data_IF_300481864957
#
_entry.id   IF_300481864957
#
_cell.length_a   1.000
_cell.length_b   1.000
_cell.length_c   1.000
_cell.angle_alpha   90.00
_cell.angle_beta   90.00
_cell.angle_gamma   90.00
#
_symmetry.space_group_name_H-M   'P 1'
#
loop_
_entity.id
_entity.type
_entity.pdbx_description
1 polymer ?
#
# COMPACT_ATOMS: atom_id res chain seq x y z
N UNK A 1 -3.97 5.32 26.94
CA UNK A 1 -2.93 5.28 25.61
C UNK A 1 -3.33 6.83 25.11
N UNK A 2 -3.46 7.93 25.09
CA UNK A 2 -3.56 8.59 24.20
C UNK A 2 -2.92 8.87 22.62
N UNK A 3 -3.56 9.08 21.45
CA UNK A 3 -2.71 8.89 20.51
C UNK A 3 -1.37 10.52 20.34
N UNK A 4 -1.76 11.15 21.30
CA UNK A 4 -0.58 12.57 21.70
C UNK A 4 0.64 12.06 22.14
N UNK A 5 0.64 10.48 23.29
CA UNK A 5 1.73 10.42 23.53
C UNK A 5 2.69 9.06 22.54
N UNK A 6 2.39 9.62 21.58
CA UNK A 6 3.52 8.98 20.26
C UNK A 6 3.49 10.25 19.06
N UNK A 7 2.95 11.35 19.56
CA UNK A 7 3.50 12.56 18.51
C UNK A 7 4.75 13.10 18.78
N UNK A 8 5.51 13.57 17.86
CA UNK A 8 7.01 13.86 17.39
C UNK A 8 6.78 15.18 16.07
N UNK A 9 7.98 16.04 16.88
CA UNK A 9 8.28 16.79 15.23
C UNK A 9 9.15 16.14 13.99
N UNK A 10 8.24 15.81 13.02
CA UNK A 10 8.92 15.06 12.07
C UNK A 10 8.52 16.31 10.77
N UNK A 11 9.67 17.04 10.44
CA UNK A 11 9.78 17.78 9.36
C UNK A 11 9.61 17.04 7.67
N UNK A 12 8.71 17.90 7.22
CA UNK A 12 8.34 17.33 6.22
C UNK A 12 9.48 16.76 4.87
N UNK A 13 10.45 17.20 4.77
CA UNK A 13 11.56 17.20 4.36
C UNK A 13 12.71 16.11 4.81
N UNK A 14 12.15 15.48 5.96
CA UNK A 14 13.05 14.18 6.23
C UNK A 14 12.08 13.20 6.12
N UNK A 15 10.77 13.55 5.42
CA UNK A 15 10.10 12.24 4.72
C UNK A 15 11.03 11.85 3.21
N UNK A 16 11.21 10.99 3.10
CA UNK A 16 12.19 10.29 1.84
C UNK A 16 10.81 10.32 0.91
N UNK A 17 10.82 10.79 -0.28
CA UNK A 17 9.92 10.76 -1.11
C UNK A 17 10.57 9.63 -2.41
N UNK A 18 11.73 8.78 -2.16
CA UNK A 18 11.87 8.11 -3.37
C UNK A 18 13.13 7.35 -2.54
N UNK A 19 13.32 6.04 -2.47
CA UNK A 19 14.41 4.89 -2.19
C UNK A 19 15.99 5.57 -2.40
N UNK A 20 16.42 5.15 -1.63
CA UNK A 20 18.16 5.30 -1.71
C UNK A 20 18.81 4.12 -2.87
N UNK A 21 19.60 4.58 -3.64
CA UNK A 21 20.06 3.71 -4.36
C UNK A 21 21.87 3.45 -3.84
N UNK A 22 22.53 2.51 -4.09
CA UNK A 22 21.69 1.11 -3.67
C UNK A 22 21.13 0.79 -2.32
N UNK A 23 20.05 0.23 -2.13
CA UNK A 23 19.26 0.16 -0.85
C UNK A 23 20.02 -0.20 0.15
N UNK A 24 21.18 -0.76 0.45
CA UNK A 24 21.99 -0.78 1.75
C UNK A 24 22.51 0.44 1.77
N UNK A 25 22.63 1.63 1.25
CA UNK A 25 23.60 2.82 1.32
C UNK A 25 22.28 3.47 2.34
N UNK A 26 21.14 3.26 3.16
CA UNK A 26 19.77 3.80 4.19
C UNK A 26 20.60 3.74 5.13
N UNK A 27 20.33 4.96 6.14
CA UNK A 27 20.77 5.10 7.41
C UNK A 27 20.25 3.59 8.32
N UNK A 28 21.18 3.58 9.23
CA UNK A 28 20.77 2.79 10.32
C UNK A 28 20.64 2.85 11.48
N UNK A 29 19.54 3.33 12.27
CA UNK A 29 20.26 3.54 13.92
C UNK A 29 19.92 2.56 14.82
N UNK A 30 20.61 1.89 15.33
CA UNK A 30 21.06 1.14 16.17
C UNK A 30 20.31 1.27 17.26
N UNK A 31 19.20 0.71 18.49
CA UNK A 31 19.09 1.21 19.53
C UNK A 31 19.69 -0.01 20.90
N UNK A 32 20.47 0.04 21.67
CA UNK A 32 20.94 -0.62 23.04
C UNK A 32 19.50 -0.89 23.75
N UNK A 33 18.24 -1.61 23.62
CA UNK A 33 17.34 -1.29 24.64
C UNK A 33 17.58 -1.51 26.08
N UNK A 34 18.95 -2.14 26.74
CA UNK A 34 18.96 -2.07 27.83
C UNK A 34 20.00 -0.92 28.33
N UNK A 35 20.62 -0.09 27.39
CA UNK A 35 21.53 0.72 28.02
C UNK A 35 21.07 1.86 27.24
N UNK A 36 19.91 2.14 26.86
CA UNK A 36 19.51 3.32 26.17
C UNK A 36 20.62 3.96 24.85
N UNK A 37 22.18 3.40 24.90
CA UNK A 37 22.88 3.90 23.90
C UNK A 37 22.35 3.82 21.96
N UNK A 38 22.62 4.73 21.49
CA UNK A 38 22.83 4.83 20.11
C UNK A 38 23.50 4.77 19.60
N UNK A 39 24.00 4.22 18.13
CA UNK A 39 24.79 4.15 17.12
C UNK A 39 24.15 4.60 15.81
N UNK A 40 24.92 5.16 15.08
CA UNK A 40 24.56 5.25 13.44
C UNK A 40 25.45 4.80 12.86
N UNK A 41 24.49 4.28 11.77
CA UNK A 41 25.62 3.15 10.84
C UNK A 41 24.92 3.18 9.29
N UNK A 42 25.16 2.62 8.18
CA UNK A 42 24.82 2.25 7.84
C UNK A 42 24.11 0.96 7.55
N UNK A 43 22.00 0.45 6.45
CA UNK A 43 21.70 -0.91 6.26
C UNK A 43 22.86 -1.92 6.30
N UNK A 44 24.19 -1.43 5.19
CA UNK A 44 24.91 -2.55 5.12
C UNK A 44 25.64 -3.51 6.55
N UNK A 45 25.83 -2.71 6.96
CA UNK A 45 26.26 -2.62 8.44
C UNK A 45 25.91 -3.96 9.60
N UNK A 46 24.56 -4.08 8.95
CA UNK A 46 23.69 -4.83 9.51
C UNK A 46 23.71 -6.57 10.51
N UNK A 47 24.99 -6.65 9.63
CA UNK A 47 25.35 -8.07 10.05
C UNK A 47 26.63 -8.13 11.24
N UNK A 48 27.34 -6.78 11.30
CA UNK A 48 28.00 -6.81 12.66
C UNK A 48 27.15 -6.62 14.05
N UNK A 49 25.70 -6.78 13.40
CA UNK A 49 24.83 -6.78 14.77
C UNK A 49 24.08 -8.16 15.04
N UNK A 50 24.79 -9.23 13.85
CA UNK A 50 23.76 -10.60 13.94
C UNK A 50 24.54 -11.55 14.63
N UNK A 51 24.25 -12.22 15.65
CA UNK A 51 24.72 -13.37 16.08
C UNK A 51 24.70 -14.60 15.31
N UNK A 52 25.83 -15.67 15.50
CA UNK A 52 25.23 -16.88 14.90
C UNK A 52 24.04 -17.17 15.40
N UNK A 53 23.02 -18.10 14.76
CA UNK A 53 22.28 -19.03 15.01
C UNK A 53 20.81 -18.22 15.58
N UNK A 54 21.22 -16.20 14.79
CA UNK A 54 19.69 -15.53 14.48
C UNK A 54 18.75 -15.77 13.94
N UNK A 55 17.30 -16.13 14.14
CA UNK A 55 16.55 -16.15 13.32
C UNK A 55 16.04 -14.59 12.40
N UNK A 56 16.15 -14.36 11.17
CA UNK A 56 15.82 -13.38 10.43
C UNK A 56 14.11 -13.68 10.24
N UNK A 57 13.10 -13.14 10.61
CA UNK A 57 11.89 -13.27 10.03
C UNK A 57 11.76 -12.22 8.52
N UNK A 58 11.79 -13.29 7.44
CA UNK A 58 11.67 -12.02 6.41
C UNK A 58 10.00 -11.65 6.00
N UNK A 59 9.17 -10.81 5.65
CA UNK A 59 7.50 -11.00 5.21
C UNK A 59 8.20 -10.48 3.74
N UNK A 60 7.40 -12.16 3.08
CA UNK A 60 7.49 -12.15 1.63
C UNK A 60 6.56 -11.64 0.51
N UNK A 61 5.11 -10.65 1.66
CA UNK A 61 3.94 -10.34 0.80
C UNK A 61 4.47 -9.27 -0.51
N UNK A 62 4.22 -9.42 -1.67
CA UNK A 62 4.11 -8.76 -2.46
C UNK A 62 3.09 -7.59 -2.83
N UNK A 63 3.50 -6.12 -2.52
CA UNK A 63 2.25 -5.54 -3.35
C UNK A 63 1.04 -5.47 -4.75
N UNK A 64 0.20 -5.88 -4.92
CA UNK A 64 -0.64 -5.88 -5.84
C UNK A 64 -1.31 -4.34 -6.30
N UNK A 65 -0.88 -4.10 -7.17
CA UNK A 65 -1.66 -3.03 -7.51
C UNK A 65 -3.01 -2.52 -7.73
N UNK A 66 -3.50 -2.53 -6.62
CA UNK A 66 -5.15 -2.58 -6.54
C UNK A 66 -5.75 -1.26 -6.17
N UNK A 67 -4.94 -0.44 -6.10
CA UNK A 67 -5.85 1.03 -6.36
C UNK A 67 -6.11 1.58 -7.60
N UNK A 68 -7.32 1.66 -7.74
CA UNK A 68 -7.76 1.44 -9.36
C UNK A 68 -8.87 3.09 -9.05
N UNK A 69 -8.76 3.48 -10.12
CA UNK A 69 -9.75 4.62 -10.41
C UNK A 69 -11.13 4.46 -11.12
N UNK A 70 -12.17 4.66 -10.93
CA UNK A 70 -13.34 4.60 -11.79
C UNK A 70 -13.95 5.62 -12.20
N UNK A 71 -15.25 5.79 -12.24
CA UNK A 71 -16.39 7.25 -12.88
C UNK A 71 -18.02 6.87 -12.09
N UNK A 72 -18.62 7.31 -11.84
CA UNK A 72 -19.94 7.16 -11.61
C UNK A 72 -20.21 7.76 -12.85
N UNK A 73 -21.83 7.06 -13.20
CA UNK A 73 -22.52 7.45 -14.45
C UNK A 73 -22.71 8.90 -14.62
N UNK A 74 -23.17 9.59 -13.51
CA UNK A 74 -22.48 11.54 -13.83
C UNK A 74 -21.17 11.66 -13.82
N UNK A 75 -20.44 10.98 -14.22
CA UNK A 75 -18.97 11.32 -14.26
C UNK A 75 -17.87 11.65 -13.73
N UNK A 76 -18.50 11.74 -11.95
CA UNK A 76 -17.75 11.59 -10.73
C UNK A 76 -16.84 10.69 -10.45
N UNK A 77 -15.29 11.44 -10.30
CA UNK A 77 -14.35 10.31 -9.75
C UNK A 77 -14.28 9.42 -8.74
N UNK A 78 -14.02 8.05 -8.63
CA UNK A 78 -13.91 7.13 -7.64
C UNK A 78 -12.80 6.53 -7.59
N UNK A 79 -12.39 6.03 -6.33
CA UNK A 79 -11.03 5.72 -5.93
C UNK A 79 -11.36 4.48 -4.89
N UNK A 80 -11.25 3.16 -6.03
CA UNK A 80 -11.40 1.93 -5.34
C UNK A 80 -9.62 1.46 -5.05
N UNK A 81 -9.42 0.75 -3.62
CA UNK A 81 -8.59 0.18 -3.30
C UNK A 81 -9.02 -0.98 -2.84
N UNK A 82 -8.75 -2.03 -3.69
CA UNK A 82 -9.38 -3.82 -3.58
C UNK A 82 -8.41 -4.34 -2.38
N UNK A 83 -9.32 -4.44 -1.54
CA UNK A 83 -8.90 -5.30 0.03
C UNK A 83 -8.47 -6.78 -0.07
N UNK A 84 -9.79 -7.93 -1.05
CA UNK A 84 -9.65 -9.15 -0.15
C UNK A 84 -10.50 -9.58 -1.17
N UNK A 85 -10.21 -10.33 -2.31
CA UNK A 85 -11.08 -11.52 -3.02
C UNK A 85 -12.06 -12.20 -2.20
N UNK A 86 -12.99 -11.96 -2.56
CA UNK A 86 -14.40 -12.94 -2.36
C UNK A 86 -14.49 -14.13 -2.85
N UNK A 87 -14.78 -13.82 -3.92
CA UNK A 87 -14.84 -15.17 -5.27
C UNK A 87 -13.78 -14.56 -6.65
N UNK A 88 -14.47 -15.06 -8.31
CA UNK A 88 -13.65 -14.42 -9.17
C UNK A 88 -14.41 -13.17 -9.72
N UNK A 89 -15.26 -12.83 -9.40
CA UNK A 89 -16.11 -11.30 -9.20
C UNK A 89 -16.35 -10.30 -8.06
N UNK A 90 -16.30 -11.13 -7.33
CA UNK A 90 -16.74 -10.09 -5.94
C UNK A 90 -15.25 -9.74 -5.00
N UNK A 91 -15.37 -8.51 -4.73
CA UNK A 91 -13.98 -8.02 -3.91
C UNK A 91 -14.86 -7.06 -2.69
N UNK A 92 -14.08 -7.20 -1.65
CA UNK A 92 -13.97 -6.14 -0.64
C UNK A 92 -13.27 -4.89 -1.32
N UNK A 93 -13.62 -3.88 -0.93
CA UNK A 93 -12.85 -2.48 -1.10
C UNK A 93 -13.30 -1.20 -0.30
N UNK A 94 -12.31 -0.34 -0.42
CA UNK A 94 -12.39 0.66 0.13
C UNK A 94 -12.83 2.12 -0.71
N UNK A 95 -13.83 2.18 -0.63
CA UNK A 95 -14.42 3.07 -1.99
C UNK A 95 -14.61 4.95 -1.52
N UNK A 96 -13.58 5.54 -2.22
CA UNK A 96 -13.52 6.86 -1.76
C UNK A 96 -14.57 7.49 -2.54
N UNK A 97 -15.21 8.68 -2.16
CA UNK A 97 -16.27 9.62 -2.88
C UNK A 97 -17.99 9.37 -2.26
N UNK A 98 -18.43 10.55 -2.57
CA UNK A 98 -19.84 10.64 -2.10
C UNK A 98 -21.16 11.06 -2.87
N UNK A 99 -21.88 10.25 -2.34
CA UNK A 99 -23.50 9.88 -2.89
C UNK A 99 -23.44 8.67 -4.07
N UNK A 100 -22.18 7.39 -2.85
CA UNK A 100 -22.50 6.27 -3.77
C UNK A 100 -23.80 5.20 -3.29
N UNK A 101 -23.96 4.94 -3.49
CA UNK A 101 -25.51 3.94 -2.89
C UNK A 101 -25.50 2.35 -3.64
N UNK A 102 -26.10 1.06 -2.54
CA UNK A 102 -25.79 0.15 -3.19
C UNK A 102 -26.79 0.05 -4.40
N UNK A 103 -26.31 -0.67 -5.66
CA UNK A 103 -26.97 -0.72 -7.44
C UNK A 103 -26.00 0.25 -7.89
N UNK A 104 -24.97 1.40 -7.35
CA UNK A 104 -24.25 2.04 -8.41
C UNK A 104 -23.42 1.75 -8.96
N UNK A 105 -23.09 1.92 -10.14
CA UNK A 105 -22.64 1.40 -10.88
C UNK A 105 -21.21 2.42 -11.23
N UNK A 106 -20.10 1.77 -11.35
CA UNK A 106 -18.83 2.19 -12.02
C UNK A 106 -18.54 1.95 -12.54
N UNK A 107 -17.79 2.65 -13.80
CA UNK A 107 -17.03 2.34 -14.90
C UNK A 107 -15.90 2.12 -14.83
N UNK A 108 -14.43 1.57 -14.47
CA UNK A 108 -13.23 1.48 -14.26
C UNK A 108 -12.71 2.35 -15.83
N UNK A 109 -11.97 2.76 -15.41
CA UNK A 109 -10.71 3.42 -16.79
C UNK A 109 -10.16 2.66 -17.53
N UNK A 110 -10.70 2.09 -18.65
CA UNK A 110 -9.94 0.85 -19.21
C UNK A 110 -10.40 -0.08 -18.64
N UNK A 111 -11.39 -0.57 -17.91
CA UNK A 111 -11.51 -1.56 -17.73
C UNK A 111 -12.91 -2.21 -17.27
N UNK A 112 -13.44 -3.18 -16.59
CA UNK A 112 -14.85 -3.63 -16.35
C UNK A 112 -15.47 -2.69 -15.95
N UNK A 113 -17.04 -3.10 -15.95
CA UNK A 113 -18.29 -2.31 -15.22
C UNK A 113 -18.43 -2.67 -13.30
N UNK A 114 -18.41 -2.04 -12.78
CA UNK A 114 -18.12 -2.40 -10.89
C UNK A 114 -19.68 -2.20 -10.58
N UNK A 115 -20.17 -3.06 -9.50
CA UNK A 115 -21.52 -2.49 -8.71
C UNK A 115 -21.37 -2.55 -7.61
N UNK A 116 -21.62 -1.66 -6.82
CA UNK A 116 -21.56 -2.00 -5.32
C UNK A 116 -22.82 -2.98 -4.77
N UNK A 117 -22.65 -4.04 -4.31
CA UNK A 117 -23.78 -4.99 -3.64
C UNK A 117 -24.28 -4.41 -2.32
N UNK A 118 -22.92 -4.04 -1.87
CA UNK A 118 -23.42 -3.59 0.03
C UNK A 118 -22.37 -2.80 0.02
N UNK A 119 -22.64 -2.22 1.55
CA UNK A 119 -21.86 -1.56 2.31
C UNK A 119 -21.36 -2.21 3.58
N UNK A 120 -20.30 -2.19 3.62
CA UNK A 120 -19.59 -2.98 4.76
C UNK A 120 -19.66 -2.10 5.95
N UNK A 121 -18.24 -2.22 6.71
CA UNK A 121 -17.60 -1.41 8.13
C UNK A 121 -17.25 0.31 7.16
N UNK A 122 -17.73 1.19 8.14
CA UNK A 122 -16.78 2.32 7.64
C UNK A 122 -17.08 2.91 5.87
N UNK A 123 -15.83 2.60 5.28
CA UNK A 123 -15.63 2.79 3.86
C UNK A 123 -15.66 1.79 3.37
N UNK A 124 -15.37 0.56 3.32
CA UNK A 124 -15.79 -0.54 2.42
C UNK A 124 -16.73 -0.83 2.07
N UNK A 125 -16.99 -1.67 0.79
CA UNK A 125 -17.85 -2.13 0.19
C UNK A 125 -17.93 -3.49 -0.41
N UNK A 126 -18.10 -4.31 -0.89
CA UNK A 126 -18.53 -5.34 -1.77
C UNK A 126 -18.92 -4.75 -3.03
N UNK A 127 -18.00 -5.00 -3.96
CA UNK A 127 -17.74 -5.02 -5.36
C UNK A 127 -18.79 -5.98 -6.06
N UNK A 128 -18.69 -6.21 -7.09
CA UNK A 128 -19.08 -6.64 -8.04
C UNK A 128 -18.73 -6.77 -9.59
N UNK A 129 -17.67 -7.36 -9.99
CA UNK A 129 -17.18 -6.68 -11.40
C UNK A 129 -17.82 -7.26 -12.60
N UNK A 130 -18.04 -7.04 -13.83
CA UNK A 130 -18.85 -7.75 -15.35
C UNK A 130 -17.86 -8.85 -15.56
N UNK A 131 -16.76 -9.18 -15.36
CA UNK A 131 -15.72 -9.67 -15.49
C UNK A 131 -14.38 -9.52 -14.27
N UNK A 132 -13.72 -10.18 -14.55
CA UNK A 132 -12.40 -10.71 -13.31
C UNK A 132 -11.36 -9.62 -13.54
N UNK A 133 -11.19 -8.28 -12.46
CA UNK A 133 -10.27 -7.31 -12.39
C UNK A 133 -9.13 -7.35 -12.89
N UNK A 134 -8.51 -9.06 -11.97
CA UNK A 134 -7.23 -8.76 -12.20
C UNK A 134 -5.90 -8.77 -13.21
N UNK A 135 -6.72 -9.35 -14.43
CA UNK A 135 -6.29 -9.53 -15.31
C UNK A 135 -5.72 -7.58 -16.55
N UNK A 136 -6.36 -6.27 -15.97
CA UNK A 136 -6.26 -5.40 -15.85
C UNK A 136 -5.69 -4.54 -15.24
N UNK A 137 -5.43 -5.13 -13.64
CA UNK A 137 -3.91 -4.68 -13.14
C UNK A 137 -2.73 -3.47 -13.62
N UNK A 138 -2.06 -4.50 -14.26
CA UNK A 138 -1.01 -3.96 -15.24
C UNK A 138 -1.36 -2.98 -16.01
N UNK A 139 -2.51 -2.60 -16.28
CA UNK A 139 -2.84 -1.27 -17.28
C UNK A 139 -3.87 -0.38 -16.24
N UNK A 140 -4.50 -0.56 -15.27
CA UNK A 140 -5.65 0.10 -14.57
C UNK A 140 -5.36 0.33 -12.86
N UNK A 141 -4.20 -0.48 -12.40
CA UNK A 141 -4.13 -0.42 -11.48
C UNK A 141 -2.64 0.26 -11.07
N UNK A 142 -2.96 0.66 -9.27
CA UNK A 142 -1.57 1.95 -8.90
C UNK A 142 -1.31 1.04 -7.68
N UNK A 143 0.03 1.28 -7.44
CA UNK A 143 0.23 0.79 -6.33
C UNK A 143 0.13 1.66 -5.06
N UNK A 144 -0.64 1.49 -3.98
CA UNK A 144 -1.39 2.41 -3.15
C UNK A 144 -0.18 2.72 -2.45
N UNK A 145 0.52 3.94 -2.55
CA UNK A 145 1.44 4.55 -1.40
C UNK A 145 0.78 5.63 -0.78
N UNK A 146 1.44 5.72 -0.01
CA UNK A 146 1.00 6.02 1.59
C UNK A 146 0.86 7.68 1.23
N UNK A 147 -0.15 8.47 2.22
CA UNK A 147 -0.66 9.98 1.58
C UNK A 147 0.34 10.83 1.64
N UNK A 148 1.17 10.32 2.60
CA UNK A 148 3.01 11.71 2.47
C UNK A 148 3.91 11.39 1.21
N UNK A 149 3.37 10.33 0.87
CA UNK A 149 4.69 10.28 -0.30
C UNK A 149 3.93 10.39 -1.94
N UNK A 150 4.16 11.17 -2.31
CA UNK A 150 3.51 12.40 -3.31
C UNK A 150 4.75 11.75 -4.56
N UNK A 151 5.76 11.14 -5.10
CA UNK A 151 6.42 10.76 -5.60
C UNK A 151 6.21 9.48 -6.39
N UNK A 152 5.71 9.60 -7.45
CA UNK A 152 5.45 8.19 -7.87
C UNK A 152 7.29 7.32 -8.47
N UNK A 153 7.14 6.24 -8.08
CA UNK A 153 8.30 5.53 -8.20
C UNK A 153 8.61 5.54 -10.23
N UNK A 154 9.74 5.63 -10.45
CA UNK A 154 10.04 5.23 -11.57
C UNK A 154 10.18 3.62 -11.80
N UNK A 155 10.22 3.33 -11.21
CA UNK A 155 10.30 1.95 -10.82
C UNK A 155 9.24 1.04 -10.01
N UNK A 156 7.92 0.49 -10.02
CA UNK A 156 7.10 0.00 -8.88
C UNK A 156 8.08 -1.04 -8.30
N UNK A 157 8.85 -1.84 -9.20
CA UNK A 157 9.52 -2.79 -7.96
C UNK A 157 9.94 -2.11 -7.02
N UNK A 158 10.42 -0.97 -7.29
CA UNK A 158 11.53 -0.13 -5.83
C UNK A 158 10.02 -0.08 -4.64
N UNK A 159 8.83 -0.15 -4.85
CA UNK A 159 8.19 -0.38 -3.42
C UNK A 159 8.33 -1.31 -2.52
N UNK A 160 8.60 -2.59 -3.65
CA UNK A 160 8.91 -3.92 -3.13
C UNK A 160 10.02 -4.57 -2.28
N UNK A 161 9.97 -4.98 -1.55
CA UNK A 161 11.27 -5.78 -0.66
C UNK A 161 11.61 -6.42 -1.60
N UNK A 162 13.74 -6.79 -1.14
CA UNK A 162 13.85 -7.50 -2.12
C UNK A 162 13.63 -8.81 -1.81
N UNK A 163 12.20 -9.29 -1.17
CA UNK A 163 12.12 -10.68 -0.48
C UNK A 163 10.56 -10.88 -1.08
N UNK A 164 9.97 -10.05 -2.01
CA UNK A 164 8.61 -10.34 -2.49
C UNK A 164 8.41 -11.27 -2.87
N UNK A 165 7.61 -12.18 -3.28
CA UNK A 165 7.19 -13.48 -3.98
C UNK A 165 5.68 -13.48 -4.26
N UNK A 166 4.81 -13.58 -3.19
CA UNK A 166 3.63 -13.99 -3.48
C UNK A 166 2.83 -12.42 -3.09
N UNK A 167 1.57 -12.37 -3.72
CA UNK A 167 0.63 -11.67 -3.49
C UNK A 167 -0.29 -11.43 -2.22
#
# INVERSE_FOLDING_TARGET
MNTSDFDYSLPASSIAQTPLEPRDSSRLLVLKRDTGELDHRNFRDLGDYLRSNDLLVLNRTRVIPARIYARKPTGGRVELLLLRRRDLLRWEALVGGKGLRVGSKLRVDDGPEATILEFLDGAERLLLFSEPIEPYFPKVGHVPLPPYIHEKLADPERYQTVYAREP
#
